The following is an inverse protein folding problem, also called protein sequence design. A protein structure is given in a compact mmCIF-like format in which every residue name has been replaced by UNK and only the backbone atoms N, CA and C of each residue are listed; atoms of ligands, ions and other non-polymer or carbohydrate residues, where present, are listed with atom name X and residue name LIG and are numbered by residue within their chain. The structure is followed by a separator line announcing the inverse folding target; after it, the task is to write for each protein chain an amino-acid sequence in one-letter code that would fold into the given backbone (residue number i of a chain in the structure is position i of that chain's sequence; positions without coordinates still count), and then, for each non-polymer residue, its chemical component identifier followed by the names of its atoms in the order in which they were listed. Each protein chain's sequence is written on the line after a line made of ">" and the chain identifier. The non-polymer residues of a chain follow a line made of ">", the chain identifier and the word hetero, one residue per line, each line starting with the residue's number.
data_IF_710674479849
#
_entry.id   IF_710674479849
#
_cell.length_a   1.000
_cell.length_b   1.000
_cell.length_c   1.000
_cell.angle_alpha   90.00
_cell.angle_beta   90.00
_cell.angle_gamma   90.00
#
_symmetry.space_group_name_H-M   'P 1'
#
loop_
_entity.id
_entity.type
_entity.pdbx_description
1 polymer ?
#
# COMPACT_ATOMS: atom_id res chain seq x y z
N UNK A 1 6.07 -5.53 -19.95
CA UNK A 1 5.65 -6.87 -19.64
C UNK A 1 6.68 -7.56 -19.26
N UNK A 2 7.48 -7.78 -19.95
CA UNK A 2 8.88 -8.56 -20.01
C UNK A 2 10.22 -7.24 -19.31
N UNK A 3 9.76 -6.11 -19.47
CA UNK A 3 9.95 -5.07 -18.82
C UNK A 3 9.61 -4.96 -17.41
N UNK A 4 8.74 -5.47 -17.08
CA UNK A 4 8.34 -5.31 -15.52
C UNK A 4 8.72 -6.68 -14.81
N UNK A 5 8.97 -7.82 -15.33
CA UNK A 5 9.82 -8.95 -14.95
C UNK A 5 11.52 -8.76 -14.88
N UNK A 6 11.99 -7.46 -15.75
CA UNK A 6 13.10 -7.43 -16.10
C UNK A 6 13.50 -6.50 -14.55
N UNK A 7 12.41 -5.23 -14.39
CA UNK A 7 12.07 -4.20 -13.06
C UNK A 7 12.00 -5.34 -12.04
N UNK A 8 11.28 -6.31 -11.93
CA UNK A 8 11.23 -7.41 -10.62
C UNK A 8 12.31 -7.43 -10.03
N UNK A 9 13.26 -8.54 -11.29
CA UNK A 9 14.74 -9.24 -11.83
C UNK A 9 16.18 -8.23 -10.95
N UNK A 10 16.10 -6.94 -11.54
CA UNK A 10 16.95 -5.97 -11.81
C UNK A 10 16.74 -5.32 -9.91
N UNK A 11 15.30 -4.90 -9.69
CA UNK A 11 15.03 -4.88 -8.23
C UNK A 11 15.45 -5.81 -6.98
N UNK A 12 15.95 -6.87 -7.65
CA UNK A 12 15.67 -7.84 -6.67
C UNK A 12 16.43 -8.47 -5.68
N UNK A 13 15.50 -8.44 -4.38
CA UNK A 13 15.92 -9.54 -3.23
C UNK A 13 15.65 -11.07 -3.39
N UNK A 14 15.36 -11.68 -4.21
CA UNK A 14 15.21 -12.84 -4.23
C UNK A 14 15.63 -13.71 -5.87
N UNK A 15 16.35 -14.37 -6.96
CA UNK A 15 16.81 -14.66 -7.77
C UNK A 15 15.78 -15.35 -8.14
N UNK A 16 14.68 -15.12 -9.26
CA UNK A 16 13.90 -16.08 -10.23
C UNK A 16 14.75 -16.51 -11.40
N UNK A 17 15.31 -17.40 -11.18
CA UNK A 17 15.68 -18.05 -12.95
C UNK A 17 14.92 -17.94 -14.19
N UNK A 18 15.49 -17.82 -15.22
CA UNK A 18 14.95 -17.68 -16.59
C UNK A 18 13.90 -18.55 -16.47
N UNK A 19 12.26 -18.27 -16.25
CA UNK A 19 11.69 -19.68 -16.16
C UNK A 19 10.80 -19.27 -17.87
N UNK A 20 11.61 -19.92 -18.44
CA UNK A 20 10.59 -19.57 -20.36
C UNK A 20 9.51 -20.38 -20.40
N UNK A 21 8.96 -19.61 -20.38
CA UNK A 21 6.90 -19.82 -20.28
C UNK A 21 6.20 -18.38 -20.45
N UNK A 22 6.53 -18.64 -22.20
CA UNK A 22 5.93 -17.53 -23.15
C UNK A 22 4.28 -17.79 -23.08
N UNK A 23 3.49 -19.23 -22.47
CA UNK A 23 2.53 -19.82 -22.44
C UNK A 23 1.33 -19.74 -21.26
N UNK A 24 2.58 -19.65 -20.42
CA UNK A 24 1.35 -20.27 -19.19
C UNK A 24 1.19 -19.19 -18.27
N UNK A 25 0.04 -18.67 -18.54
CA UNK A 25 -0.57 -17.38 -17.95
C UNK A 25 -0.59 -17.55 -16.16
N UNK A 26 -0.95 -18.91 -15.91
CA UNK A 26 -1.78 -19.18 -14.18
C UNK A 26 -0.46 -19.05 -13.47
N UNK A 27 1.57 -19.72 -13.97
CA UNK A 27 2.72 -19.37 -13.12
C UNK A 27 2.88 -18.01 -13.02
N UNK A 28 2.47 -16.90 -13.99
CA UNK A 28 2.71 -15.33 -14.45
C UNK A 28 2.24 -15.30 -13.19
N UNK A 29 0.71 -15.47 -12.91
CA UNK A 29 -0.16 -15.05 -11.99
C UNK A 29 0.27 -15.21 -10.67
N UNK A 30 0.51 -16.12 -10.21
CA UNK A 30 0.96 -17.20 -9.37
C UNK A 30 1.92 -16.56 -8.72
N UNK A 31 3.10 -16.27 -9.57
CA UNK A 31 4.72 -15.83 -9.24
C UNK A 31 4.33 -13.68 -9.03
N UNK A 32 3.23 -13.55 -9.53
CA UNK A 32 3.29 -11.84 -9.29
C UNK A 32 2.46 -11.31 -7.73
N UNK A 33 1.14 -12.39 -7.71
CA UNK A 33 1.13 -12.67 -6.25
C UNK A 33 1.95 -12.88 -5.56
N UNK A 34 2.81 -13.56 -5.64
CA UNK A 34 3.62 -13.81 -4.57
C UNK A 34 4.64 -13.01 -3.92
N UNK A 35 5.16 -12.44 -5.29
CA UNK A 35 6.34 -11.49 -5.10
C UNK A 35 5.37 -10.57 -4.64
N UNK A 36 4.59 -10.09 -5.05
CA UNK A 36 3.78 -8.60 -4.54
C UNK A 36 3.31 -8.81 -2.94
N UNK A 37 2.76 -10.06 -2.92
CA UNK A 37 2.47 -10.29 -1.33
C UNK A 37 3.76 -10.45 -0.57
N UNK A 38 4.85 -10.71 -0.95
CA UNK A 38 6.66 -10.87 0.29
C UNK A 38 6.93 -9.10 0.15
N UNK A 39 6.76 -8.00 -1.08
CA UNK A 39 6.95 -6.91 -0.66
C UNK A 39 5.50 -6.02 -0.36
N UNK A 40 4.58 -6.42 0.59
CA UNK A 40 3.72 -5.80 1.01
C UNK A 40 3.92 -6.36 2.08
N UNK A 41 4.42 -7.55 2.86
CA UNK A 41 4.49 -7.89 4.15
C UNK A 41 6.08 -7.32 4.68
N UNK A 42 6.93 -7.63 3.88
CA UNK A 42 8.24 -6.71 3.96
C UNK A 42 7.90 -4.90 4.36
N UNK A 43 7.22 -4.60 3.62
CA UNK A 43 6.56 -3.41 3.89
C UNK A 43 6.06 -3.04 5.34
N UNK A 44 5.21 -3.93 5.73
CA UNK A 44 4.55 -3.78 6.69
C UNK A 44 5.06 -4.54 7.89
N UNK A 45 6.06 -5.58 7.96
CA UNK A 45 7.27 -5.59 8.94
C UNK A 45 8.19 -4.45 9.15
N UNK A 46 8.75 -4.17 8.46
CA UNK A 46 9.28 -2.27 8.44
C UNK A 46 8.53 -1.70 9.52
N UNK A 47 7.12 -1.65 9.11
CA UNK A 47 5.78 -0.11 9.51
C UNK A 47 5.87 -0.91 11.04
N UNK A 48 5.76 -2.05 11.14
CA UNK A 48 5.58 -2.84 12.89
C UNK A 48 6.81 -2.36 13.83
N UNK A 49 8.07 -2.73 13.02
CA UNK A 49 9.29 -1.94 13.56
C UNK A 49 9.63 -1.13 14.04
N UNK A 50 9.11 0.27 13.12
CA UNK A 50 8.72 1.44 13.28
C UNK A 50 7.88 1.69 14.50
N UNK A 51 7.06 1.27 14.55
CA UNK A 51 5.84 1.77 15.74
C UNK A 51 5.91 0.76 16.90
N UNK A 52 6.82 -0.40 16.77
CA UNK A 52 6.92 -1.44 17.68
C UNK A 52 5.93 -1.85 18.14
N UNK A 53 4.86 -2.23 17.14
CA UNK A 53 3.86 -2.99 17.71
C UNK A 53 3.58 -4.20 16.51
N UNK A 54 2.54 -4.71 16.91
CA UNK A 54 2.46 -6.43 16.37
C UNK A 54 1.82 -6.11 14.89
N UNK A 55 2.67 -6.94 14.18
CA UNK A 55 1.28 -6.85 12.87
C UNK A 55 -0.62 -6.61 12.70
N UNK A 56 -0.60 -7.64 13.81
CA UNK A 56 -2.08 -7.60 13.86
C UNK A 56 -2.75 -6.76 14.35
N UNK A 57 -1.92 -5.68 15.70
CA UNK A 57 -2.70 -4.37 15.87
C UNK A 57 -2.08 -3.14 14.72
N UNK A 58 -1.66 -3.39 14.13
CA UNK A 58 -1.08 -2.40 12.65
C UNK A 58 -2.16 -2.46 11.53
N UNK A 59 -2.99 -3.64 11.59
CA UNK A 59 -3.77 -4.14 10.68
C UNK A 59 -5.17 -3.18 11.34
N UNK A 60 -5.29 -3.48 12.78
CA UNK A 60 -6.53 -3.04 13.73
C UNK A 60 -7.13 -1.76 13.34
N UNK A 61 -5.14 -0.82 14.11
CA UNK A 61 -5.03 0.62 13.85
C UNK A 61 -5.20 1.19 12.51
N UNK A 62 -4.92 0.35 11.30
CA UNK A 62 -5.27 1.07 9.90
C UNK A 62 -6.58 0.47 9.43
N UNK A 63 -7.26 0.05 10.06
CA UNK A 63 -8.52 -0.44 9.62
C UNK A 63 -9.54 0.64 10.52
N UNK A 64 -9.08 0.97 11.72
CA UNK A 64 -9.87 2.07 12.27
C UNK A 64 -9.47 3.30 11.56
N UNK A 65 -8.91 3.59 10.78
CA UNK A 65 -8.97 4.94 10.05
C UNK A 65 -9.84 5.19 8.92
N UNK A 66 -10.58 5.69 8.85
CA UNK A 66 -11.98 5.85 8.33
C UNK A 66 -12.02 6.95 7.44
N UNK A 67 -12.38 7.06 6.10
CA UNK A 67 -12.53 7.97 5.18
C UNK A 67 -13.63 8.24 4.74
N UNK A 68 -14.56 9.45 5.24
CA UNK A 68 -15.68 9.82 4.63
C UNK A 68 -16.22 10.70 3.46
N UNK A 69 -16.87 10.80 2.73
CA UNK A 69 -17.04 11.68 1.76
C UNK A 69 -18.01 12.56 2.31
N UNK A 70 -17.55 13.88 2.65
CA UNK A 70 -18.15 15.19 2.96
C UNK A 70 -18.80 15.98 1.87
N UNK A 71 -19.82 16.53 1.76
CA UNK A 71 -20.36 17.77 1.14
C UNK A 71 -19.96 18.65 1.87
N UNK A 72 -19.04 20.22 1.28
CA UNK A 72 -18.94 21.02 1.99
C UNK A 72 -19.69 22.37 0.94
N UNK A 73 -20.63 23.57 1.67
CA UNK A 73 -21.34 24.06 1.15
C UNK A 73 -20.47 25.24 -0.16
N UNK A 74 -19.31 25.21 0.25
CA UNK A 74 -18.51 25.96 -0.48
C UNK A 74 -17.32 25.52 -1.80
N UNK A 75 -16.87 24.60 -0.95
CA UNK A 75 -16.20 23.61 -2.12
C UNK A 75 -16.31 22.27 -2.51
N UNK A 76 -17.62 21.95 -2.22
CA UNK A 76 -18.12 20.38 -3.20
C UNK A 76 -17.85 19.47 -2.34
N UNK A 77 -17.77 18.23 -2.59
CA UNK A 77 -17.62 16.69 -2.33
C UNK A 77 -16.42 16.40 -2.26
N UNK A 78 -15.96 16.50 -1.29
CA UNK A 78 -14.55 16.50 -0.63
C UNK A 78 -14.05 15.09 0.51
N UNK A 79 -13.26 14.63 0.12
CA UNK A 79 -13.23 12.85 1.02
C UNK A 79 -12.53 13.43 2.35
N UNK A 80 -13.05 13.30 3.54
CA UNK A 80 -12.46 13.78 4.59
C UNK A 80 -12.29 12.68 5.06
N UNK A 81 -10.73 13.11 6.55
CA UNK A 81 -10.77 11.88 7.43
C UNK A 81 -11.66 12.05 8.74
N UNK A 82 -12.17 10.96 9.39
CA UNK A 82 -12.41 11.01 10.78
C UNK A 82 -11.75 11.40 11.74
N UNK A 83 -11.95 11.25 12.94
CA UNK A 83 -11.09 11.79 14.04
C UNK A 83 -9.45 10.44 14.22
N UNK A 84 -8.64 10.39 14.66
CA UNK A 84 -7.75 9.60 14.50
C UNK A 84 -7.19 9.85 16.17
N UNK A 85 -7.02 8.47 16.31
CA UNK A 85 -6.28 8.54 17.56
C UNK A 85 -4.59 9.06 17.37
N UNK A 86 -3.68 9.01 18.46
CA UNK A 86 -2.05 9.26 18.21
C UNK A 86 -1.50 8.33 17.15
N UNK A 87 -1.83 7.53 17.64
CA UNK A 87 -1.02 6.04 16.51
C UNK A 87 -1.41 5.98 15.67
N UNK A 88 -3.13 6.18 15.27
CA UNK A 88 -3.18 6.47 13.54
C UNK A 88 -3.13 7.82 12.74
N UNK A 89 -2.79 8.66 13.49
CA UNK A 89 -2.48 9.75 13.06
C UNK A 89 -0.55 9.75 12.46
N UNK A 90 0.34 8.99 13.78
CA UNK A 90 1.17 9.35 13.12
C UNK A 90 1.37 7.74 11.87
N UNK A 91 0.76 6.87 11.53
CA UNK A 91 0.56 5.66 10.96
C UNK A 91 0.12 6.21 9.62
N UNK A 92 -0.59 7.11 9.66
CA UNK A 92 -1.01 8.03 8.44
C UNK A 92 -0.46 8.88 7.78
N UNK A 93 0.73 9.67 8.55
CA UNK A 93 1.55 10.75 8.27
C UNK A 93 2.76 10.07 7.87
N UNK A 94 3.30 8.99 8.32
CA UNK A 94 4.33 8.11 7.90
C UNK A 94 4.59 7.88 6.32
N UNK A 95 3.46 6.99 6.16
CA UNK A 95 3.37 6.97 4.34
C UNK A 95 2.97 7.70 3.75
N UNK A 96 2.70 9.06 4.18
CA UNK A 96 1.96 10.49 3.76
C UNK A 96 0.53 9.89 2.86
N UNK A 97 -0.36 9.18 3.76
CA UNK A 97 -1.49 8.43 2.97
C UNK A 97 -2.67 9.97 2.95
N UNK A 98 -2.24 11.32 3.04
CA UNK A 98 -3.52 12.24 2.98
C UNK A 98 -2.80 13.15 1.54
N UNK A 99 -2.06 12.37 0.86
CA UNK A 99 -2.05 12.77 -0.82
C UNK A 99 -3.00 12.00 -1.37
N UNK A 100 -3.41 11.03 -1.01
CA UNK A 100 -4.68 10.41 -1.75
C UNK A 100 -5.44 10.51 -1.40
N UNK A 101 -6.05 11.48 -0.42
CA UNK A 101 -7.10 12.03 -0.04
C UNK A 101 -7.53 13.29 -0.75
N UNK A 102 -6.80 13.81 -1.38
CA UNK A 102 -7.08 15.14 -2.49
C UNK A 102 -7.40 14.65 -3.55
N UNK A 103 -8.86 14.07 -3.38
CA UNK A 103 -9.70 14.51 -4.65
C UNK A 103 -10.00 16.15 -4.26
N UNK A 104 -9.28 17.02 -5.75
CA UNK A 104 -9.78 17.94 -6.16
C UNK A 104 -9.23 19.48 -5.23
N UNK A 105 -8.14 19.65 -5.33
CA UNK A 105 -7.24 20.62 -5.27
C UNK A 105 -6.49 21.38 -6.62
N UNK A 106 -7.83 21.61 -7.49
CA UNK A 106 -7.27 22.39 -8.60
C UNK A 106 -7.74 23.73 -7.87
N UNK A 107 -6.48 24.73 -7.65
CA UNK A 107 -6.70 25.69 -8.20
C UNK A 107 -6.60 26.24 -9.84
#
# INVERSE_FOLDING_TARGET
>A
MEDDFKLLSDAFLVPIGPVNHHKDTNIRVHTFLCITGLLFYRYLARLCKHFNISLKHLVEELAGIRVALAKDSETGLGLVVEEMNSTQARLFSHPNLGKFITGQRNQ
#
